data_IF_646510954292
#
_entry.id   IF_646510954292
#
_cell.length_a   1.000
_cell.length_b   1.000
_cell.length_c   1.000
_cell.angle_alpha   90.00
_cell.angle_beta   90.00
_cell.angle_gamma   90.00
#
_symmetry.space_group_name_H-M   'P 1'
#
loop_
_entity.id
_entity.type
_entity.pdbx_description
1 polymer ?
#
# COMPACT_ATOMS: atom_id res chain seq x y z
N UNK A 1 46.93 28.58 -40.68
CA UNK A 1 45.43 27.52 -40.58
C UNK A 1 44.91 27.87 -39.10
N UNK A 2 43.67 28.43 -39.35
CA UNK A 2 42.70 28.93 -38.37
C UNK A 2 41.98 27.85 -38.46
N UNK A 3 41.70 27.19 -37.16
CA UNK A 3 40.86 26.37 -36.83
C UNK A 3 39.23 26.63 -36.99
N UNK A 4 38.36 26.31 -37.50
CA UNK A 4 36.72 27.13 -37.73
C UNK A 4 36.08 25.93 -36.41
N UNK A 5 35.91 26.69 -35.36
CA UNK A 5 35.36 26.01 -34.01
C UNK A 5 33.88 25.72 -34.92
N UNK A 6 33.47 24.73 -34.71
CA UNK A 6 31.93 24.22 -35.34
C UNK A 6 31.04 24.10 -34.24
N UNK A 7 30.26 25.22 -33.49
CA UNK A 7 29.43 25.63 -32.68
C UNK A 7 28.53 24.31 -33.11
N UNK A 8 28.33 23.31 -32.19
CA UNK A 8 27.14 22.16 -32.00
C UNK A 8 26.00 23.53 -31.52
N UNK A 9 24.84 23.48 -32.69
CA UNK A 9 23.77 24.10 -32.13
C UNK A 9 23.41 22.18 -31.40
N UNK A 10 23.00 22.56 -30.09
CA UNK A 10 22.33 21.43 -29.61
C UNK A 10 20.79 21.99 -29.81
N UNK A 11 20.01 20.89 -30.49
CA UNK A 11 19.14 21.12 -30.43
C UNK A 11 18.26 20.78 -29.50
N UNK A 12 17.40 22.02 -29.13
CA UNK A 12 16.06 22.10 -27.86
C UNK A 12 15.00 20.69 -28.79
N UNK A 13 15.78 19.74 -28.15
CA UNK A 13 14.56 18.72 -28.52
C UNK A 13 13.20 19.44 -27.71
N UNK A 14 12.43 19.29 -27.98
CA UNK A 14 11.06 19.84 -27.29
C UNK A 14 10.77 18.53 -26.41
N UNK A 15 11.35 17.94 -25.30
CA UNK A 15 11.46 17.18 -24.42
C UNK A 15 10.42 17.94 -22.85
N UNK A 16 9.13 18.10 -23.55
CA UNK A 16 7.92 17.83 -21.95
C UNK A 16 6.85 16.76 -22.89
N UNK A 17 7.32 15.58 -23.33
CA UNK A 17 6.46 14.29 -22.99
C UNK A 17 6.18 14.12 -21.63
N UNK A 18 5.15 13.89 -21.58
CA UNK A 18 4.37 13.11 -19.81
C UNK A 18 5.65 12.17 -19.19
N UNK A 19 5.51 11.71 -18.20
CA UNK A 19 6.91 10.76 -17.63
C UNK A 19 6.30 9.28 -18.51
N UNK A 20 5.50 9.28 -19.15
CA UNK A 20 4.71 8.38 -19.36
C UNK A 20 5.23 8.40 -21.09
N UNK A 21 6.29 9.03 -21.81
CA UNK A 21 6.54 9.55 -22.91
C UNK A 21 5.00 9.73 -24.38
N UNK A 22 4.01 8.97 -23.54
CA UNK A 22 2.76 9.16 -24.87
C UNK A 22 2.14 10.54 -24.08
N UNK A 23 1.36 11.36 -25.45
CA UNK A 23 0.54 12.61 -24.53
C UNK A 23 -0.53 11.89 -23.45
N UNK A 24 -0.93 13.14 -22.73
CA UNK A 24 -2.00 12.51 -22.10
C UNK A 24 -3.30 12.39 -23.01
N UNK A 25 -4.06 11.64 -22.79
CA UNK A 25 -5.46 11.06 -24.13
C UNK A 25 -4.91 11.03 -25.26
N UNK A 26 -3.66 10.82 -25.32
CA UNK A 26 -3.21 10.05 -26.68
C UNK A 26 -4.10 8.78 -27.35
N UNK A 27 -4.96 8.51 -28.16
CA UNK A 27 -5.89 7.59 -29.11
C UNK A 27 -4.88 6.62 -29.28
N UNK A 28 -3.41 6.88 -29.63
CA UNK A 28 -2.46 6.01 -30.53
C UNK A 28 -2.09 5.44 -29.60
N UNK A 29 -1.60 5.28 -28.40
CA UNK A 29 -1.77 4.80 -26.57
C UNK A 29 -2.22 3.26 -27.15
N UNK A 30 -1.05 2.31 -26.76
CA UNK A 30 -1.74 0.94 -26.72
C UNK A 30 -2.81 0.65 -25.49
N UNK A 31 -4.20 0.59 -26.10
CA UNK A 31 -5.22 0.18 -24.71
C UNK A 31 -4.75 -1.16 -24.25
N UNK A 32 -4.76 -1.12 -22.81
CA UNK A 32 -4.69 -2.40 -22.20
C UNK A 32 -6.04 -3.76 -22.67
N UNK A 33 -5.22 -4.71 -22.83
CA UNK A 33 -5.62 -5.95 -23.06
C UNK A 33 -7.21 -6.61 -22.21
N UNK A 34 -8.33 -6.69 -22.73
CA UNK A 34 -9.39 -7.30 -22.02
C UNK A 34 -8.94 -8.80 -21.11
N UNK A 35 -9.68 -8.74 -19.94
CA UNK A 35 -9.47 -9.78 -19.10
C UNK A 35 -10.44 -10.21 -18.74
N UNK A 36 -11.34 -11.65 -18.59
CA UNK A 36 -12.77 -11.38 -18.07
C UNK A 36 -12.52 -11.71 -16.39
N UNK A 37 -13.03 -10.70 -15.86
CA UNK A 37 -13.03 -10.64 -14.42
C UNK A 37 -14.60 -11.73 -14.12
N UNK A 38 -14.39 -12.00 -12.92
CA UNK A 38 -15.65 -12.31 -11.91
C UNK A 38 -16.37 -11.06 -11.67
N UNK A 39 -17.79 -11.38 -11.30
CA UNK A 39 -18.74 -10.20 -10.61
C UNK A 39 -18.32 -9.67 -9.33
N UNK A 40 -18.51 -8.47 -9.31
CA UNK A 40 -17.94 -7.80 -7.81
C UNK A 40 -17.47 -8.73 -6.46
N UNK A 41 -16.69 -9.21 -6.05
CA UNK A 41 -16.15 -9.16 -4.97
C UNK A 41 -17.00 -8.80 -3.81
N UNK A 42 -17.92 -9.28 -2.84
CA UNK A 42 -18.64 -8.72 -2.12
C UNK A 42 -17.99 -8.66 -0.93
N UNK A 43 -17.18 -7.47 -0.54
CA UNK A 43 -15.97 -7.44 0.91
C UNK A 43 -16.76 -6.39 1.61
N UNK A 44 -16.70 -6.64 2.86
CA UNK A 44 -17.74 -6.38 3.94
C UNK A 44 -16.78 -5.40 4.69
N UNK A 45 -17.27 -4.63 4.74
CA UNK A 45 -16.45 -3.56 6.07
C UNK A 45 -15.93 -4.06 6.97
N UNK A 46 -14.60 -4.57 7.29
CA UNK A 46 -14.06 -4.86 8.41
C UNK A 46 -14.15 -3.48 9.26
N UNK A 47 -14.05 -4.19 10.80
CA UNK A 47 -13.78 -3.71 12.56
C UNK A 47 -13.61 -2.51 12.67
N UNK A 48 -12.56 -1.79 12.16
CA UNK A 48 -11.81 -1.09 11.77
C UNK A 48 -12.02 0.11 10.79
N UNK A 49 -13.08 -0.14 9.85
CA UNK A 49 -13.43 1.05 8.76
C UNK A 49 -14.42 1.92 8.72
N UNK A 50 -14.35 3.16 8.55
CA UNK A 50 -15.81 3.60 8.70
C UNK A 50 -16.28 3.31 7.08
N UNK A 51 -17.66 3.09 7.13
CA UNK A 51 -18.38 3.18 6.62
C UNK A 51 -19.19 4.40 5.85
N UNK A 52 -19.00 4.45 4.41
CA UNK A 52 -19.17 5.78 4.28
C UNK A 52 -20.74 5.03 3.33
N UNK A 53 -21.10 4.69 3.14
CA UNK A 53 -22.46 4.27 2.27
C UNK A 53 -22.62 3.00 2.57
N UNK A 54 -23.50 2.33 3.11
CA UNK A 54 -24.24 0.55 3.29
C UNK A 54 -25.21 0.79 2.60
N UNK A 55 -26.03 1.46 2.26
CA UNK A 55 -27.49 1.21 1.62
C UNK A 55 -28.50 2.23 2.23
N UNK A 56 -27.86 2.66 3.29
CA UNK A 56 -29.30 3.61 3.74
C UNK A 56 -29.42 5.30 3.52
N UNK A 57 -28.51 6.02 3.65
CA UNK A 57 -28.43 7.20 3.74
C UNK A 57 -26.72 8.00 3.52
N UNK A 58 -26.91 9.43 3.04
CA UNK A 58 -25.96 9.82 2.72
C UNK A 58 -25.15 10.95 3.69
N UNK A 59 -24.74 10.82 4.94
CA UNK A 59 -24.52 10.97 6.16
C UNK A 59 -23.06 11.55 6.33
N UNK A 60 -22.02 10.54 5.43
CA UNK A 60 -21.25 10.66 5.25
C UNK A 60 -20.48 11.56 4.37
N UNK A 61 -21.94 12.24 3.65
CA UNK A 61 -21.38 12.90 2.13
C UNK A 61 -22.42 14.31 2.29
N UNK A 62 -21.79 15.29 1.17
CA UNK A 62 -22.16 16.33 0.93
C UNK A 62 -21.77 16.78 -0.53
N UNK A 63 -22.75 17.76 -0.61
CA UNK A 63 -22.44 18.35 -1.92
C UNK A 63 -21.36 19.17 -2.44
N UNK A 64 -21.30 19.37 -3.78
CA UNK A 64 -19.30 20.06 -3.85
C UNK A 64 -19.64 21.33 -3.44
N UNK A 65 -20.11 22.19 -2.52
CA UNK A 65 -20.20 23.59 -1.99
C UNK A 65 -20.43 23.49 -0.56
N UNK A 66 -20.60 22.12 0.01
CA UNK A 66 -20.63 21.71 1.59
C UNK A 66 -21.85 21.39 1.91
N UNK A 67 -22.92 21.91 0.85
CA UNK A 67 -24.64 21.88 1.11
C UNK A 67 -24.74 20.02 1.07
N UNK A 68 -26.26 19.94 0.99
CA UNK A 68 -26.60 18.83 1.03
C UNK A 68 -26.70 17.44 -0.32
N UNK A 69 -25.81 16.49 -0.10
CA UNK A 69 -25.67 15.43 -1.27
C UNK A 69 -27.19 15.31 -1.56
N UNK A 70 -27.06 15.40 -2.68
CA UNK A 70 -28.28 14.83 -3.75
C UNK A 70 -28.39 14.00 -4.92
N UNK A 71 -27.94 12.83 -4.61
CA UNK A 71 -27.90 11.86 -4.77
C UNK A 71 -29.08 11.29 -4.62
N UNK A 72 -29.60 9.93 -5.13
CA UNK A 72 -30.98 9.40 -4.53
C UNK A 72 -30.72 8.04 -3.99
N UNK A 73 -31.04 8.26 -2.96
CA UNK A 73 -30.87 6.33 -2.47
C UNK A 73 -32.11 5.89 -2.62
N UNK A 74 -32.31 4.44 -2.86
CA UNK A 74 -32.75 3.30 -3.18
C UNK A 74 -32.43 2.14 -3.13
N UNK A 75 -32.95 1.06 -2.81
CA UNK A 75 -32.36 -0.02 -2.88
C UNK A 75 -31.13 -0.63 -2.84
N UNK A 76 -30.47 -0.39 -1.65
CA UNK A 76 -29.51 -0.56 -1.17
C UNK A 76 -28.25 -0.09 -1.75
N UNK A 77 -28.86 0.74 -2.74
CA UNK A 77 -27.49 1.89 -3.55
C UNK A 77 -27.93 3.35 -3.60
N UNK A 78 -26.85 4.35 -3.78
CA UNK A 78 -27.06 5.99 -4.23
C UNK A 78 -26.56 5.67 -5.32
N UNK A 79 -27.45 6.43 -6.54
CA UNK A 79 -27.46 6.96 -7.99
C UNK A 79 -27.05 8.35 -8.19
N UNK A 80 -26.29 8.28 -8.70
CA UNK A 80 -25.48 9.59 -9.18
C UNK A 80 -26.94 10.46 -9.58
N UNK A 81 -26.83 11.73 -9.61
CA UNK A 81 -27.83 12.74 -10.47
C UNK A 81 -27.36 13.70 -10.90
N UNK A 82 -27.77 13.98 -12.53
CA UNK A 82 -27.42 15.02 -13.45
C UNK A 82 -27.45 15.84 -13.36
N UNK A 83 -26.28 16.49 -12.85
CA UNK A 83 -25.99 18.14 -12.33
C UNK A 83 -26.59 18.35 -10.72
N UNK A 84 -26.18 17.66 -10.37
CA UNK A 84 -26.32 17.54 -8.56
C UNK A 84 -25.09 17.86 -8.04
N UNK A 85 -23.77 17.59 -8.77
CA UNK A 85 -22.25 18.14 -8.69
C UNK A 85 -22.06 16.54 -8.06
N UNK A 86 -20.88 15.85 -7.78
CA UNK A 86 -20.48 15.13 -6.88
C UNK A 86 -20.84 15.01 -5.45
N UNK A 87 -20.39 13.92 -4.56
CA UNK A 87 -20.00 13.79 -3.44
C UNK A 87 -18.90 14.18 -2.99
N UNK A 88 -19.05 14.51 -1.89
CA UNK A 88 -17.69 14.55 -1.37
C UNK A 88 -18.02 13.91 0.13
N UNK A 89 -16.92 13.55 0.75
CA UNK A 89 -16.55 13.15 2.25
C UNK A 89 -16.94 13.99 3.18
N UNK A 90 -18.09 14.55 4.10
CA UNK A 90 -17.56 15.44 5.13
C UNK A 90 -16.19 15.36 5.63
N UNK A 91 -15.58 14.19 5.89
CA UNK A 91 -14.33 14.13 7.07
C UNK A 91 -13.05 14.11 5.60
N UNK A 92 -12.17 14.97 6.07
CA UNK A 92 -10.99 15.06 5.02
C UNK A 92 -10.45 13.33 5.20
N UNK A 93 -9.61 12.75 4.88
CA UNK A 93 -7.94 11.85 4.52
C UNK A 93 -7.42 11.87 3.55
N UNK A 94 -6.35 10.61 4.03
CA UNK A 94 -5.18 10.79 3.60
C UNK A 94 -4.57 9.68 3.07
N UNK A 95 -3.77 8.80 3.95
CA UNK A 95 -3.61 7.27 3.45
C UNK A 95 -4.54 6.65 3.82
N UNK A 96 -5.24 5.65 2.90
CA UNK A 96 -6.25 4.66 3.08
C UNK A 96 -6.19 3.41 2.24
N UNK A 97 -6.93 2.39 3.13
CA UNK A 97 -7.65 1.50 2.34
C UNK A 97 -8.88 1.78 1.90
N UNK A 98 -9.75 1.91 0.64
CA UNK A 98 -10.76 1.88 0.17
C UNK A 98 -11.62 0.79 -0.90
N UNK A 99 -12.82 0.79 -0.29
CA UNK A 99 -13.29 -0.16 -1.06
C UNK A 99 -14.83 0.46 -1.56
N UNK A 100 -15.35 0.10 -2.89
CA UNK A 100 -16.51 0.28 -3.44
C UNK A 100 -17.18 -0.75 -4.47
N UNK A 101 -18.18 -0.67 -4.23
CA UNK A 101 -18.81 -1.52 -5.64
C UNK A 101 -19.84 -0.14 -6.23
N UNK A 102 -19.54 -0.46 -7.52
CA UNK A 102 -20.53 0.64 -8.62
C UNK A 102 -20.95 -0.36 -9.64
N UNK A 103 -22.15 0.31 -10.02
CA UNK A 103 -22.92 -0.09 -11.22
C UNK A 103 -22.85 0.85 -12.34
N UNK A 104 -22.70 0.18 -13.85
CA UNK A 104 -22.65 1.51 -14.77
C UNK A 104 -24.17 1.18 -15.32
N UNK A 105 -24.64 2.56 -16.05
CA UNK A 105 -25.91 2.76 -16.63
C UNK A 105 -26.46 1.70 -17.62
N UNK A 106 -27.63 0.76 -17.32
CA UNK A 106 -28.07 -0.20 -18.48
C UNK A 106 -29.41 0.15 -18.72
N UNK A 107 -29.94 0.44 -20.02
CA UNK A 107 -29.16 0.08 -21.05
C UNK A 107 -28.26 1.31 -21.27
N UNK A 108 -26.76 1.27 -21.70
CA UNK A 108 -25.57 2.19 -21.98
C UNK A 108 -25.98 2.93 -22.77
N UNK A 109 -25.64 4.95 -22.44
CA UNK A 109 -25.43 5.54 -23.22
C UNK A 109 -24.40 6.09 -23.87
N UNK A 110 -24.23 6.58 -24.10
CA UNK A 110 -23.34 7.50 -25.00
C UNK A 110 -22.18 6.84 -25.45
N UNK A 111 -20.54 6.92 -25.72
CA UNK A 111 -19.30 6.71 -26.39
C UNK A 111 -18.27 7.17 -25.76
N UNK A 112 -16.98 6.66 -25.62
CA UNK A 112 -16.00 6.74 -25.12
C UNK A 112 -16.11 7.45 -23.50
N UNK A 113 -15.31 8.81 -23.42
CA UNK A 113 -15.88 9.33 -22.08
C UNK A 113 -17.13 9.76 -21.57
N UNK A 114 -18.00 10.14 -22.32
CA UNK A 114 -19.75 10.25 -22.08
C UNK A 114 -20.41 8.76 -21.80
N UNK A 115 -19.68 7.51 -21.50
CA UNK A 115 -20.35 6.62 -21.41
C UNK A 115 -19.96 5.86 -20.04
N UNK A 116 -21.05 6.29 -18.87
CA UNK A 116 -21.23 5.93 -17.82
C UNK A 116 -19.78 6.56 -17.31
N UNK A 117 -19.96 7.78 -16.94
CA UNK A 117 -18.16 8.21 -16.73
C UNK A 117 -18.51 8.67 -15.31
N UNK A 118 -18.14 8.58 -14.13
CA UNK A 118 -17.56 8.95 -12.73
C UNK A 118 -16.09 8.81 -12.97
N UNK A 119 -15.92 9.41 -11.49
CA UNK A 119 -14.53 9.02 -11.02
C UNK A 119 -14.20 8.92 -9.60
N UNK A 120 -13.53 8.53 -8.60
CA UNK A 120 -13.27 8.24 -7.64
C UNK A 120 -12.01 8.74 -7.14
N UNK A 121 -12.04 10.24 -6.78
CA UNK A 121 -10.77 11.59 -6.71
C UNK A 121 -10.48 11.64 -5.36
N UNK A 122 -9.51 10.62 -4.73
CA UNK A 122 -8.64 10.75 -3.57
C UNK A 122 -7.93 11.85 -3.52
N UNK A 123 -8.13 12.40 -1.94
CA UNK A 123 -8.15 13.96 -1.62
C UNK A 123 -8.41 14.76 -2.60
N UNK A 124 -9.88 14.44 -3.54
CA UNK A 124 -10.17 15.01 -4.58
C UNK A 124 -9.58 15.33 -5.75
N UNK A 125 -8.08 15.01 -5.69
CA UNK A 125 -6.99 15.50 -6.40
C UNK A 125 -7.00 14.14 -7.54
N UNK A 126 -6.17 13.25 -7.02
CA UNK A 126 -6.46 11.59 -8.08
C UNK A 126 -7.30 10.84 -7.89
N UNK A 127 -7.66 11.25 -9.80
CA UNK A 127 -8.87 9.96 -9.94
C UNK A 127 -8.20 8.83 -10.40
N UNK A 128 -8.78 7.50 -10.13
CA UNK A 128 -8.89 6.38 -10.50
C UNK A 128 -10.41 6.14 -11.23
N UNK A 129 -10.80 6.22 -12.26
CA UNK A 129 -11.11 6.57 -13.51
C UNK A 129 -12.62 4.95 -13.25
N UNK A 130 -13.57 5.44 -13.05
CA UNK A 130 -14.91 4.76 -13.56
C UNK A 130 -15.05 5.10 -14.83
N UNK A 131 -15.50 3.70 -15.52
CA UNK A 131 -16.13 4.38 -17.15
C UNK A 131 -16.79 2.96 -17.93
N UNK A 132 -17.55 2.98 -18.71
CA UNK A 132 -18.03 2.10 -18.87
C UNK A 132 -17.34 1.43 -20.37
N UNK A 133 -16.01 0.83 -20.00
CA UNK A 133 -14.95 0.03 -21.15
C UNK A 133 -15.76 -0.93 -21.31
N UNK A 134 -16.59 -1.65 -21.19
CA UNK A 134 -17.03 -2.79 -21.86
C UNK A 134 -17.21 -2.65 -23.10
N UNK A 135 -16.44 -3.35 -24.15
CA UNK A 135 -16.60 -3.07 -25.61
C UNK A 135 -16.87 -1.37 -26.45
N UNK A 136 -16.76 -0.55 -25.75
CA UNK A 136 -16.40 0.93 -26.22
C UNK A 136 -14.90 1.15 -26.16
N UNK A 137 -14.59 2.35 -26.96
CA UNK A 137 -13.58 2.95 -27.54
C UNK A 137 -13.18 4.33 -27.03
N UNK A 138 -11.96 4.29 -25.75
CA UNK A 138 -11.69 5.84 -25.32
C UNK A 138 -10.29 5.50 -25.63
N UNK A 139 -9.69 6.76 -24.97
CA UNK A 139 -8.12 6.67 -24.82
C UNK A 139 -7.56 5.96 -23.46
N UNK A 140 -6.41 5.50 -23.66
CA UNK A 140 -6.09 4.04 -22.51
C UNK A 140 -5.36 4.88 -21.68
N UNK A 141 -5.02 6.12 -21.03
CA UNK A 141 -5.01 6.31 -19.40
C UNK A 141 -6.44 7.44 -18.84
N UNK A 142 -7.66 7.00 -19.61
CA UNK A 142 -8.92 7.63 -18.84
C UNK A 142 -9.95 5.98 -19.18
N UNK A 143 -9.76 4.65 -19.33
CA UNK A 143 -10.67 4.32 -19.45
C UNK A 143 -10.74 3.67 -17.84
N UNK A 144 -11.39 2.51 -17.55
CA UNK A 144 -12.18 2.16 -16.22
C UNK A 144 -10.60 2.03 -15.87
N UNK A 145 -10.23 1.72 -14.28
CA UNK A 145 -9.00 1.86 -13.72
C UNK A 145 -8.02 2.11 -13.80
N UNK A 146 -8.05 3.37 -14.51
CA UNK A 146 -7.12 4.23 -14.85
C UNK A 146 -6.54 5.35 -14.30
N UNK A 147 -5.43 5.47 -13.48
CA UNK A 147 -4.83 6.67 -12.92
C UNK A 147 -5.27 7.72 -13.93
N UNK A 148 -6.16 8.51 -14.02
CA UNK A 148 -6.33 9.26 -15.11
C UNK A 148 -5.68 10.33 -15.87
N UNK A 149 -5.28 10.70 -16.82
CA UNK A 149 -4.49 11.29 -18.02
C UNK A 149 -2.49 10.87 -17.52
N UNK A 150 -2.90 9.93 -16.60
CA UNK A 150 -1.12 9.69 -16.30
C UNK A 150 -0.85 7.78 -16.49
N UNK A 151 -1.98 6.99 -15.94
CA UNK A 151 -1.55 5.60 -16.49
C UNK A 151 -2.47 4.70 -16.91
N UNK A 152 -2.92 4.13 -17.96
CA UNK A 152 -3.39 2.86 -18.52
C UNK A 152 -3.83 2.28 -16.92
N UNK A 153 -4.32 1.33 -17.25
CA UNK A 153 -5.03 -0.11 -16.19
C UNK A 153 -4.05 -1.18 -16.84
N UNK A 154 -3.31 -2.04 -16.02
CA UNK A 154 -2.35 -3.00 -16.71
C UNK A 154 -3.15 -4.03 -17.47
N UNK A 155 -4.62 -3.89 -17.35
CA UNK A 155 -5.56 -4.72 -18.03
C UNK A 155 -7.08 -4.13 -17.89
N UNK A 156 -8.07 -4.01 -18.95
CA UNK A 156 -9.38 -4.14 -19.29
C UNK A 156 -10.16 -5.08 -18.48
N UNK A 157 -10.26 -4.91 -16.85
CA UNK A 157 -11.40 -5.85 -16.29
C UNK A 157 -12.66 -5.76 -15.85
N UNK A 158 -13.80 -4.52 -17.37
CA UNK A 158 -14.58 -3.87 -16.87
C UNK A 158 -15.90 -5.78 -17.45
N UNK A 159 -16.79 -5.44 -16.67
CA UNK A 159 -18.21 -6.15 -16.71
C UNK A 159 -18.98 -5.57 -17.56
N UNK A 160 -20.34 -6.20 -18.48
CA UNK A 160 -21.02 -5.66 -18.59
C UNK A 160 -22.01 -4.77 -17.75
N UNK A 161 -22.41 -3.66 -18.78
CA UNK A 161 -23.29 -2.62 -18.04
C UNK A 161 -24.48 -2.94 -17.21
N UNK A 162 -24.68 -2.79 -15.75
CA UNK A 162 -25.34 -3.06 -14.69
C UNK A 162 -25.15 -4.37 -14.24
N UNK A 163 -24.10 -4.95 -14.58
CA UNK A 163 -23.32 -5.56 -13.46
C UNK A 163 -22.57 -4.86 -12.25
N UNK A 164 -22.56 -5.57 -11.41
CA UNK A 164 -21.75 -4.75 -10.30
C UNK A 164 -20.13 -5.13 -10.02
N UNK A 165 -19.61 -3.78 -9.87
CA UNK A 165 -18.22 -3.96 -10.36
C UNK A 165 -17.50 -3.75 -8.23
N UNK A 166 -16.42 -3.99 -8.66
CA UNK A 166 -15.85 -3.12 -7.19
C UNK A 166 -14.11 -2.82 -7.62
N UNK A 167 -14.16 -1.60 -6.95
CA UNK A 167 -12.48 -1.25 -6.56
C UNK A 167 -12.37 -1.77 -5.17
N UNK A 168 -11.01 -1.98 -4.86
CA UNK A 168 -10.01 -1.76 -3.92
C UNK A 168 -9.13 -1.44 -4.19
N UNK A 169 -8.81 0.09 -3.56
CA UNK A 169 -7.91 0.59 -3.68
C UNK A 169 -6.91 1.17 -2.35
N UNK A 170 -5.92 0.84 -2.76
CA UNK A 170 -4.99 1.37 -1.91
C UNK A 170 -3.90 2.55 -1.77
N UNK A 171 -4.16 3.64 -0.74
CA UNK A 171 -3.98 5.17 -1.31
C UNK A 171 -2.20 5.56 -0.63
N UNK A 172 -1.33 6.08 -0.97
CA UNK A 172 -0.71 6.70 0.00
C UNK A 172 -0.59 8.30 -0.57
N UNK A 173 -1.01 9.39 0.06
CA UNK A 173 -1.08 10.25 -0.41
C UNK A 173 0.50 10.72 -0.53
N UNK A 174 0.54 12.04 -1.45
CA UNK A 174 1.91 12.70 -1.31
C UNK A 174 2.42 13.18 0.34
N UNK A 175 3.82 13.48 0.07
CA UNK A 175 4.16 14.10 1.78
C UNK A 175 5.14 15.33 1.23
N UNK A 176 4.78 16.32 1.91
CA UNK A 176 5.67 17.51 1.42
C UNK A 176 6.60 18.11 2.96
N UNK A 177 6.72 18.76 2.85
CA UNK A 177 8.23 19.77 3.69
C UNK A 177 7.37 20.88 4.36
N UNK A 178 7.68 21.37 5.39
CA UNK A 178 7.10 22.49 5.78
C UNK A 178 7.16 23.78 4.73
N UNK A 179 8.28 24.13 3.85
CA UNK A 179 8.62 24.43 3.25
C UNK A 179 7.34 24.29 1.60
N UNK A 180 6.87 23.35 1.55
CA UNK A 180 5.90 22.92 0.38
C UNK A 180 6.47 22.21 -0.48
N UNK A 181 7.74 21.82 -0.19
CA UNK A 181 8.04 20.67 -1.75
C UNK A 181 7.78 19.34 -1.22
N UNK A 182 8.23 18.85 -2.35
CA UNK A 182 7.58 17.29 -2.67
C UNK A 182 8.74 16.62 -1.80
N UNK A 183 7.90 15.50 -0.68
CA UNK A 183 9.40 14.42 -0.08
C UNK A 183 9.00 13.20 -0.94
N UNK A 184 8.35 12.90 -0.92
CA UNK A 184 7.14 11.67 -1.38
C UNK A 184 6.10 11.47 -2.46
N UNK A 185 5.75 11.56 -3.59
CA UNK A 185 4.72 11.34 -4.68
C UNK A 185 3.83 10.25 -3.89
N UNK A 186 2.35 10.82 -4.07
CA UNK A 186 1.13 9.99 -3.94
C UNK A 186 1.41 8.36 -4.55
N UNK A 187 0.99 7.46 -4.18
CA UNK A 187 0.90 6.02 -4.99
C UNK A 187 -0.32 5.25 -5.11
N UNK A 188 -0.36 4.68 -6.12
CA UNK A 188 -1.85 4.27 -5.88
C UNK A 188 -1.49 2.12 -6.29
N UNK A 189 -2.24 1.79 -5.03
CA UNK A 189 -2.47 0.34 -6.05
C UNK A 189 -3.87 0.18 -5.90
N UNK A 190 -4.55 -0.41 -7.58
CA UNK A 190 -6.43 -0.42 -7.52
C UNK A 190 -6.34 -2.13 -7.93
N UNK A 191 -7.50 -2.49 -7.55
CA UNK A 191 -7.96 -3.65 -7.87
C UNK A 191 -9.42 -3.38 -8.29
N UNK A 192 -9.61 -4.28 -9.93
CA UNK A 192 -11.05 -4.03 -10.04
C UNK A 192 -11.28 -5.37 -10.80
N UNK A 193 -12.73 -5.68 -9.56
CA UNK A 193 -13.16 -6.96 -9.98
C UNK A 193 -12.06 -8.18 -9.12
N UNK A 194 -11.23 -7.62 -8.52
CA UNK A 194 -10.23 -8.43 -7.93
C UNK A 194 -8.88 -8.83 -8.56
N UNK A 195 -8.86 -8.07 -9.95
CA UNK A 195 -7.67 -8.06 -10.87
C UNK A 195 -7.04 -7.09 -10.77
N UNK A 196 -5.98 -7.20 -10.49
CA UNK A 196 -4.33 -5.77 -10.28
C UNK A 196 -4.73 -5.25 -11.53
N UNK A 197 -5.23 -3.91 -11.36
CA UNK A 197 -5.26 -2.89 -12.43
C UNK A 197 -4.05 -1.37 -12.52
N UNK A 198 -3.56 -1.50 -10.99
CA UNK A 198 -2.77 -0.68 -10.99
C UNK A 198 -1.96 -1.11 -9.87
N UNK A 199 -0.44 -0.97 -9.68
CA UNK A 199 0.56 -1.44 -9.21
C UNK A 199 1.47 -0.86 -8.82
N UNK A 200 1.22 -0.25 -7.17
CA UNK A 200 2.08 0.54 -6.33
C UNK A 200 2.42 1.83 -7.30
N UNK A 201 1.77 1.96 -8.46
CA UNK A 201 1.95 3.13 -9.42
C UNK A 201 2.30 4.70 -8.66
N UNK A 202 3.00 5.38 -9.31
CA UNK A 202 3.75 6.56 -8.52
C UNK A 202 3.18 7.81 -9.35
N UNK A 203 2.23 8.12 -8.54
CA UNK A 203 1.48 9.29 -9.26
C UNK A 203 2.24 10.99 -9.56
N UNK A 204 2.35 11.29 -10.75
CA UNK A 204 2.96 12.62 -11.13
C UNK A 204 2.35 14.04 -10.72
N UNK A 205 1.29 13.94 -10.19
CA UNK A 205 0.82 15.32 -9.39
C UNK A 205 -0.86 14.95 -9.63
N UNK A 206 -1.70 15.93 -9.53
CA UNK A 206 -2.95 15.60 -9.96
C UNK A 206 -3.79 15.38 -10.39
N UNK A 207 -4.41 14.99 -10.85
CA UNK A 207 -5.57 13.99 -12.32
C UNK A 207 -6.11 15.24 -13.24
N UNK A 208 -6.16 15.90 -14.00
CA UNK A 208 -6.52 16.69 -15.11
C UNK A 208 -6.95 16.46 -16.50
N UNK A 209 -8.31 17.01 -16.98
CA UNK A 209 -8.70 16.47 -18.26
C UNK A 209 -7.65 17.59 -19.17
N UNK A 210 -6.79 17.30 -19.99
CA UNK A 210 -5.72 17.18 -21.07
C UNK A 210 -4.62 18.34 -20.40
N UNK A 211 -4.35 17.96 -19.27
CA UNK A 211 -3.30 18.97 -18.60
C UNK A 211 -2.40 18.23 -17.57
N UNK A 212 -0.97 18.78 -17.89
CA UNK A 212 -0.29 17.67 -16.47
C UNK A 212 0.22 18.95 -15.68
N UNK A 213 -0.33 18.77 -13.94
CA UNK A 213 0.14 19.77 -13.02
C UNK A 213 1.09 18.85 -12.13
N UNK A 214 2.23 19.61 -11.88
CA UNK A 214 3.29 19.78 -10.94
C UNK A 214 2.79 19.10 -9.80
N UNK A 215 2.96 18.59 -8.63
CA UNK A 215 2.88 18.99 -7.04
C UNK A 215 2.55 19.96 -6.77
N UNK A 216 2.50 21.01 -6.13
CA UNK A 216 2.08 21.85 -4.88
C UNK A 216 2.21 21.21 -3.36
N UNK A 217 1.93 22.49 -2.88
CA UNK A 217 1.66 22.04 -1.09
C UNK A 217 0.57 22.13 -1.02
N UNK A 218 -0.18 21.24 -0.39
CA UNK A 218 -1.38 21.05 0.03
C UNK A 218 -2.42 20.63 1.54
N UNK A 219 -2.90 20.91 2.04
CA UNK A 219 -3.32 20.14 3.03
C UNK A 219 -3.33 18.86 3.33
N UNK A 220 -2.47 18.53 4.38
CA UNK A 220 -2.19 17.16 4.53
C UNK A 220 -3.16 16.04 4.50
N UNK A 221 -4.18 16.63 4.57
CA UNK A 221 -5.80 15.50 4.56
C UNK A 221 -6.97 16.53 3.51
N UNK A 222 -7.39 15.79 2.92
CA UNK A 222 -8.25 16.17 2.02
C UNK A 222 -10.11 15.24 1.85
N UNK A 223 -10.95 15.66 1.37
CA UNK A 223 -12.27 15.11 0.95
C UNK A 223 -12.03 13.38 -0.02
N UNK A 224 -12.62 12.80 -0.07
CA UNK A 224 -12.96 11.57 -1.10
C UNK A 224 -13.86 12.11 -2.02
N UNK A 225 -13.74 11.90 -3.58
CA UNK A 225 -14.78 12.78 -4.06
C UNK A 225 -15.40 11.44 -5.00
N UNK A 226 -16.85 11.47 -5.23
CA UNK A 226 -17.15 10.71 -6.85
C UNK A 226 -17.84 11.78 -7.43
N UNK A 227 -17.36 11.30 -8.72
CA UNK A 227 -17.72 12.44 -9.67
C UNK A 227 -19.30 12.26 -10.04
N UNK A 228 -19.47 13.74 -10.21
CA UNK A 228 -20.95 13.39 -11.21
C UNK A 228 -20.49 13.99 -12.79
N UNK A 229 -20.23 13.41 -13.85
CA UNK A 229 -20.19 13.01 -15.05
C UNK A 229 -21.68 13.25 -15.70
N UNK A 230 -22.82 13.60 -15.05
CA UNK A 230 -24.22 13.41 -16.27
C UNK A 230 -24.59 11.89 -16.26
N UNK A 231 -23.78 10.84 -16.11
CA UNK A 231 -24.52 9.64 -16.17
C UNK A 231 -24.72 9.35 -14.72
N UNK A 232 -25.66 8.23 -14.39
CA UNK A 232 -26.34 8.06 -13.65
C UNK A 232 -25.89 6.57 -13.16
N UNK A 233 -24.15 6.54 -12.70
CA UNK A 233 -23.51 5.73 -11.95
C UNK A 233 -24.18 5.20 -10.16
N UNK A 234 -24.33 3.89 -10.22
CA UNK A 234 -24.74 3.84 -8.79
C UNK A 234 -23.25 3.21 -7.78
N UNK A 235 -24.03 3.37 -6.39
CA UNK A 235 -22.63 2.96 -5.83
C UNK A 235 -23.58 2.17 -4.90
N UNK A 236 -22.86 1.08 -4.15
CA UNK A 236 -22.90 0.85 -2.89
C UNK A 236 -21.72 -0.22 -2.33
N UNK A 237 -21.74 -0.24 -0.85
CA UNK A 237 -20.89 -0.97 0.02
C UNK A 237 -19.91 -0.19 -0.02
N UNK A 238 -19.56 0.96 0.34
CA UNK A 238 -18.40 1.90 0.55
C UNK A 238 -18.03 2.27 1.60
N UNK A 239 -16.49 1.85 2.04
CA UNK A 239 -16.14 2.17 3.19
C UNK A 239 -14.18 2.14 2.93
N UNK A 240 -13.99 2.44 3.78
CA UNK A 240 -12.50 3.34 3.85
C UNK A 240 -11.67 2.61 5.59
N UNK A 241 -10.50 2.52 5.53
CA UNK A 241 -9.52 2.49 6.31
C UNK A 241 -8.56 3.55 6.75
N UNK A 242 -8.34 4.73 7.62
CA UNK A 242 -7.31 5.05 7.44
C UNK A 242 -5.81 4.40 7.95
N UNK A 243 -4.94 4.04 6.86
CA UNK A 243 -3.85 3.38 7.10
C UNK A 243 -2.95 4.28 7.84
N UNK A 244 -2.41 3.94 8.95
CA UNK A 244 -1.32 4.08 9.42
C UNK A 244 0.14 5.05 8.56
N UNK A 245 0.88 6.13 8.24
CA UNK A 245 1.70 6.41 7.63
C UNK A 245 2.58 5.07 7.93
N UNK A 246 3.19 4.56 6.69
CA UNK A 246 4.10 3.52 6.64
C UNK A 246 5.35 3.36 8.18
N UNK A 247 5.46 2.85 8.82
CA UNK A 247 5.87 2.92 10.15
C UNK A 247 7.44 3.08 9.12
N UNK A 248 8.17 3.80 10.04
CA UNK A 248 9.66 4.39 8.93
C UNK A 248 10.15 3.53 10.13
N UNK A 249 11.54 3.16 10.05
CA UNK A 249 11.77 2.14 10.89
C UNK A 249 11.67 3.30 12.37
N UNK A 250 11.09 2.10 13.86
CA UNK A 250 11.02 2.71 14.68
C UNK A 250 12.51 3.74 14.98
N UNK A 251 11.77 4.51 16.58
CA UNK A 251 13.04 5.52 17.02
C UNK A 251 14.30 4.81 16.71
N UNK A 252 15.13 5.16 16.54
CA UNK A 252 16.44 5.18 15.91
C UNK A 252 17.41 3.66 16.73
N UNK A 253 16.98 3.53 17.97
CA UNK A 253 17.30 2.83 18.53
C UNK A 253 16.18 2.69 19.48
N UNK A 254 15.82 1.33 19.49
CA UNK A 254 15.06 0.39 20.80
C UNK A 254 16.25 0.46 21.50
N UNK A 255 16.19 0.84 22.78
CA UNK A 255 17.65 0.38 23.91
C UNK A 255 18.20 -0.71 23.50
N UNK A 256 19.47 -1.15 23.30
CA UNK A 256 19.74 -2.62 22.71
C UNK A 256 20.09 -3.05 24.30
N UNK A 257 19.89 -4.12 24.62
CA UNK A 257 20.96 -5.11 25.78
C UNK A 257 22.38 -4.77 25.16
N UNK A 258 22.81 -4.12 26.84
CA UNK A 258 24.30 -3.96 26.80
C UNK A 258 25.07 -5.41 26.00
N UNK A 259 25.68 -5.24 25.55
CA UNK A 259 26.65 -6.28 24.76
C UNK A 259 28.19 -6.62 25.75
N UNK A 260 28.30 -7.72 25.84
CA UNK A 260 29.96 -7.92 26.90
C UNK A 260 30.83 -8.48 25.45
N UNK A 261 31.69 -8.66 25.78
CA UNK A 261 32.72 -9.25 24.60
C UNK A 261 33.42 -10.02 25.54
N UNK A 262 33.17 -11.47 25.27
CA UNK A 262 33.59 -12.99 25.53
C UNK A 262 35.16 -12.57 24.66
N UNK A 263 36.28 -13.47 26.06
CA UNK A 263 37.39 -13.96 25.45
C UNK A 263 37.03 -15.30 24.93
N UNK A 264 38.16 -15.32 24.04
CA UNK A 264 37.97 -16.92 23.86
C UNK A 264 37.99 -17.94 25.04
N UNK A 265 38.43 -17.99 25.99
CA UNK A 265 38.40 -19.19 26.89
C UNK A 265 36.43 -18.95 27.56
N UNK A 266 36.33 -17.57 27.48
CA UNK A 266 34.92 -17.54 28.06
C UNK A 266 33.95 -18.26 27.13
N UNK A 267 33.44 -17.80 25.89
CA UNK A 267 33.13 -18.28 24.61
C UNK A 267 33.31 -19.57 24.89
N UNK A 268 34.50 -20.24 24.52
CA UNK A 268 34.22 -21.78 25.01
C UNK A 268 33.31 -22.72 25.90
N UNK A 269 33.36 -22.17 27.21
CA UNK A 269 32.39 -22.68 28.08
C UNK A 269 31.23 -22.84 27.39
N UNK A 270 30.25 -21.68 26.87
CA UNK A 270 28.92 -22.25 26.15
C UNK A 270 28.78 -23.08 25.47
N UNK A 271 30.31 -23.87 24.46
CA UNK A 271 30.18 -24.40 23.52
C UNK A 271 29.97 -25.95 24.04
N UNK A 272 28.97 -26.62 22.99
CA UNK A 272 28.33 -28.01 23.58
C UNK A 272 27.26 -28.19 23.29
N UNK A 273 26.65 -29.32 23.53
CA UNK A 273 25.18 -29.96 23.28
C UNK A 273 24.33 -29.89 24.30
N UNK A 274 22.92 -28.91 23.87
CA UNK A 274 22.07 -28.81 25.04
C UNK A 274 21.28 -29.45 25.01
N UNK A 275 20.65 -30.79 25.92
CA UNK A 275 19.44 -31.72 25.94
C UNK A 275 18.54 -31.35 26.55
N UNK A 276 17.40 -31.55 25.51
CA UNK A 276 15.86 -31.03 26.96
C UNK A 276 15.74 -31.78 28.23
N UNK A 277 15.09 -31.53 29.11
CA UNK A 277 15.15 -32.34 30.45
C UNK A 277 13.64 -33.12 30.42
N UNK A 278 13.20 -32.69 29.58
CA UNK A 278 11.99 -33.40 29.54
C UNK A 278 11.85 -34.43 28.43
N UNK A 279 12.40 -34.64 27.28
CA UNK A 279 12.92 -35.97 26.44
C UNK A 279 12.19 -35.33 25.36
N UNK A 280 11.61 -34.60 25.18
CA UNK A 280 10.47 -33.60 24.16
C UNK A 280 11.02 -32.35 23.33
N UNK A 281 12.57 -31.88 24.32
CA UNK A 281 12.77 -30.34 23.09
C UNK A 281 13.61 -30.88 22.68
N UNK A 282 13.79 -30.16 21.45
CA UNK A 282 14.74 -30.09 20.73
C UNK A 282 16.55 -29.71 21.02
N UNK A 283 17.02 -30.41 20.88
CA UNK A 283 18.72 -30.37 21.78
C UNK A 283 19.15 -29.10 20.86
N UNK A 284 19.81 -27.94 21.44
CA UNK A 284 20.61 -26.81 21.13
C UNK A 284 22.04 -27.27 21.12
N UNK A 285 22.54 -26.72 20.15
CA UNK A 285 24.41 -27.05 19.98
C UNK A 285 24.41 -25.38 19.62
N UNK A 286 25.65 -24.98 21.07
CA UNK A 286 26.29 -23.78 20.92
C UNK A 286 27.80 -24.13 20.22
N UNK A 287 27.96 -23.10 18.94
CA UNK A 287 29.23 -23.37 18.69
C UNK A 287 30.04 -22.22 19.03
N UNK A 288 31.15 -22.46 19.97
CA UNK A 288 32.40 -21.19 19.89
C UNK A 288 33.10 -21.18 18.46
N UNK A 289 33.68 -19.76 17.71
CA UNK A 289 34.84 -19.62 17.03
C UNK A 289 35.00 -18.83 17.12
N UNK A 290 36.20 -18.87 17.80
CA UNK A 290 37.08 -17.55 18.72
C UNK A 290 36.60 -17.15 19.82
N UNK A 291 36.16 -15.92 19.71
CA UNK A 291 35.31 -15.06 20.60
C UNK A 291 33.73 -14.96 20.34
N UNK A 292 33.41 -15.63 18.99
CA UNK A 292 31.92 -15.26 18.75
C UNK A 292 31.23 -16.73 18.93
N UNK A 293 29.96 -16.76 19.71
CA UNK A 293 29.02 -17.57 19.76
C UNK A 293 27.90 -17.96 18.67
N UNK A 294 27.70 -18.97 18.17
CA UNK A 294 26.53 -19.37 17.51
C UNK A 294 25.40 -20.20 18.13
N UNK A 295 24.34 -20.29 18.29
CA UNK A 295 23.47 -21.82 17.91
C UNK A 295 23.49 -22.41 16.42
N UNK A 296 23.76 -23.62 16.78
CA UNK A 296 23.51 -24.30 15.36
C UNK A 296 22.22 -24.94 15.67
N UNK A 297 21.54 -24.64 14.13
CA UNK A 297 20.05 -25.00 14.01
C UNK A 297 19.93 -25.05 12.49
N UNK A 298 19.49 -26.39 11.84
CA UNK A 298 18.65 -26.80 10.54
C UNK A 298 20.40 -26.39 9.70
N UNK A 299 21.32 -26.81 9.62
CA UNK A 299 22.97 -26.30 9.01
C UNK A 299 22.89 -25.00 8.99
N UNK A 300 22.53 -23.86 10.08
CA UNK A 300 23.02 -22.49 10.08
C UNK A 300 23.27 -22.63 11.36
N UNK A 301 23.95 -21.33 11.56
CA UNK A 301 24.77 -20.67 12.59
C UNK A 301 24.21 -19.49 12.71
N UNK A 302 22.92 -19.31 13.94
CA UNK A 302 22.68 -17.77 14.60
C UNK A 302 23.27 -17.54 15.46
N UNK A 303 23.66 -15.90 15.16
CA UNK A 303 24.78 -15.41 15.77
C UNK A 303 24.08 -14.86 17.76
N UNK A 304 25.09 -15.48 18.56
CA UNK A 304 25.03 -15.32 19.80
C UNK A 304 25.78 -14.27 20.11
N UNK A 305 24.75 -13.42 20.72
CA UNK A 305 25.81 -12.23 21.21
C UNK A 305 25.34 -12.11 23.11
N UNK A 306 26.60 -12.02 23.99
CA UNK A 306 26.85 -12.03 25.34
C UNK A 306 25.90 -10.45 25.64
N UNK A 307 24.88 -10.87 26.62
CA UNK A 307 24.64 -9.43 27.25
C UNK A 307 25.21 -9.74 28.85
N UNK A 308 25.36 -10.73 29.07
CA UNK A 308 26.02 -10.81 30.36
C UNK A 308 26.65 -12.24 30.75
N UNK A 309 27.26 -12.94 31.72
CA UNK A 309 27.63 -14.39 31.79
C UNK A 309 26.65 -15.15 32.12
N UNK A 310 25.37 -14.73 31.72
CA UNK A 310 24.03 -15.89 32.29
C UNK A 310 22.96 -15.60 30.90
N UNK A 311 23.20 -14.87 29.86
CA UNK A 311 22.53 -14.22 28.90
C UNK A 311 23.01 -14.17 28.00
N UNK A 312 23.03 -14.61 26.35
CA UNK A 312 23.37 -14.61 25.33
C UNK A 312 21.77 -14.56 24.54
N UNK A 313 21.92 -13.55 23.68
CA UNK A 313 20.70 -13.22 22.88
C UNK A 313 20.84 -13.32 21.84
N UNK A 314 20.31 -13.65 20.61
CA UNK A 314 20.19 -13.85 19.14
C UNK A 314 20.18 -12.30 18.65
N UNK A 315 21.14 -12.06 17.42
CA UNK A 315 21.55 -10.39 17.13
C UNK A 315 20.21 -9.92 16.43
N UNK A 316 19.19 -10.69 16.08
CA UNK A 316 17.80 -10.39 15.23
C UNK A 316 16.84 -10.84 15.76
N UNK A 317 16.55 -11.06 16.60
CA UNK A 317 15.37 -11.73 17.31
C UNK A 317 15.43 -11.48 18.89
N UNK A 318 13.98 -11.22 19.19
CA UNK A 318 13.52 -11.17 21.33
C UNK A 318 14.07 -12.35 21.30
N UNK A 319 14.89 -13.40 20.92
CA UNK A 319 15.39 -15.06 21.48
C UNK A 319 16.37 -14.90 22.62
N UNK A 320 16.68 -15.37 23.42
CA UNK A 320 17.76 -15.49 24.10
C UNK A 320 17.90 -16.61 24.77
N UNK A 321 19.38 -17.29 25.48
CA UNK A 321 19.55 -18.39 26.04
C UNK A 321 19.99 -17.50 27.68
N UNK A 322 19.71 -18.16 28.51
CA UNK A 322 19.35 -18.01 29.85
C UNK A 322 20.18 -18.92 30.70
N UNK A 323 21.16 -18.70 31.28
CA UNK A 323 22.19 -19.45 31.64
C UNK A 323 22.31 -20.15 33.66
N UNK A 324 22.36 -21.01 34.06
CA UNK A 324 22.44 -20.89 35.12
C UNK A 324 24.37 -21.73 35.39
N UNK A 325 24.78 -21.25 35.59
CA UNK A 325 26.46 -21.56 35.92
C UNK A 325 26.89 -22.10 36.95
N UNK A 326 27.54 -23.13 36.95
CA UNK A 326 28.45 -23.48 38.63
C UNK A 326 29.62 -22.30 39.06
N UNK A 327 29.99 -22.54 40.39
CA UNK A 327 30.98 -22.05 41.00
C UNK A 327 31.81 -21.65 39.81
N UNK A 328 32.83 -22.65 38.78
CA UNK A 328 33.95 -22.08 38.17
C UNK A 328 33.61 -21.39 37.18
N UNK A 329 31.93 -21.11 37.18
CA UNK A 329 31.55 -20.62 36.23
C UNK A 329 30.98 -21.25 34.50
N UNK A 330 31.06 -22.75 35.04
CA UNK A 330 30.52 -23.37 33.71
C UNK A 330 28.98 -23.42 33.62
N UNK A 331 28.57 -23.65 32.30
CA UNK A 331 27.20 -23.55 32.16
C UNK A 331 26.53 -25.46 32.34
N UNK A 332 25.48 -25.08 33.17
CA UNK A 332 25.00 -26.22 34.04
C UNK A 332 23.47 -26.59 33.09
N UNK A 333 22.57 -25.73 33.09
CA UNK A 333 21.42 -25.47 33.08
C UNK A 333 21.39 -24.12 31.27
N UNK A 334 20.50 -24.32 30.49
CA UNK A 334 20.03 -23.44 29.78
C UNK A 334 18.57 -23.33 29.52
N UNK A 335 18.11 -22.09 29.34
CA UNK A 335 16.35 -22.26 29.33
C UNK A 335 16.79 -21.88 28.12
N UNK A 336 15.77 -21.36 26.83
CA UNK A 336 15.62 -20.47 25.46
C UNK A 336 14.31 -20.31 26.22
N UNK A 337 14.48 -18.89 25.44
CA UNK A 337 13.54 -17.70 25.38
C UNK A 337 12.72 -17.10 24.09
N UNK A 338 11.37 -16.73 23.58
CA UNK A 338 11.60 -15.79 23.22
C UNK A 338 10.60 -14.91 23.61
N UNK A 339 10.91 -13.83 23.87
CA UNK A 339 10.32 -12.47 24.43
C UNK A 339 10.03 -13.05 25.84
N UNK A 340 8.70 -13.41 26.78
CA UNK A 340 8.80 -13.35 27.25
C UNK A 340 7.92 -14.65 27.73
N UNK A 341 7.94 -15.65 26.89
CA UNK A 341 7.95 -17.11 26.84
C UNK A 341 9.34 -18.18 27.31
N UNK A 342 8.89 -18.96 28.10
CA UNK A 342 10.21 -19.86 28.22
C UNK A 342 9.94 -21.41 27.67
N UNK A 343 10.92 -21.80 27.30
CA UNK A 343 10.99 -22.64 26.79
C UNK A 343 11.45 -23.53 27.69
N UNK A 344 11.37 -25.04 27.45
CA UNK A 344 11.75 -26.41 28.40
C UNK A 344 12.74 -25.96 29.08
N UNK A 345 13.51 -26.44 30.17
CA UNK A 345 14.99 -26.37 30.56
C UNK A 345 15.83 -27.43 29.44
N UNK A 346 16.88 -26.90 29.19
CA UNK A 346 18.12 -27.84 28.20
C UNK A 346 19.14 -28.46 29.87
N UNK A 347 20.10 -29.47 29.88
CA UNK A 347 20.49 -29.68 30.00
C UNK A 347 22.43 -29.88 29.42
N UNK A 348 23.11 -28.93 29.91
CA UNK A 348 24.39 -29.30 29.07
C UNK A 348 24.83 -30.70 29.32
N UNK A 349 25.16 -31.61 28.29
CA UNK A 349 25.51 -32.95 28.29
C UNK A 349 26.98 -33.25 28.09
#
# INVERSE_FOLDING_TARGET
>A
MARILLLALAALAASAQTPSQWKIHDMDRPRPREVRAKPALMVPAPSDALVLFDGDDLDQWSGPNGGDAKWIVRDGYMESVRGSGGLLTKRSFGDMQLHLEFSLPNPPKGIGQDRGNSGVKLMGLYEVQILDSYKDYTYADGQAGAVYGQSPPLVNATLPPGEWQTFDIVFRRPRFRPDGSLVESARLTVFHNGVLVQDNFEVWGPTRWLQYYAYEGRPDRMPLTLQDHSNPVRYRNVWLRELDEATRPGPESAPAPPVTQLTRAQAARYAGRYEGVDGNTIPFEIVAQGERLYLASGGRNLDLVANSPTELSMRWTDAKLVFTLDKDGEPQRMVFHVGRHEFPTAKRK
#
